data_IF_877391985735
#
_entry.id   IF_877391985735
#
_cell.length_a   1.000
_cell.length_b   1.000
_cell.length_c   1.000
_cell.angle_alpha   90.00
_cell.angle_beta   90.00
_cell.angle_gamma   90.00
#
_symmetry.space_group_name_H-M   'P 1'
#
loop_
_entity.id
_entity.type
_entity.pdbx_description
1 polymer ?
#
# COMPACT_ATOMS: atom_id res chain seq x y z
N UNK A 1 19.21 -34.76 54.24
CA UNK A 1 18.85 -33.65 53.49
C UNK A 1 18.70 -34.19 51.66
N UNK A 2 17.28 -33.89 51.45
CA UNK A 2 17.52 -34.30 50.05
C UNK A 2 17.11 -33.56 48.89
N UNK A 3 18.57 -33.23 48.05
CA UNK A 3 18.09 -32.61 46.94
C UNK A 3 17.28 -32.88 45.89
N UNK A 4 16.34 -32.50 46.13
CA UNK A 4 15.39 -32.71 44.53
C UNK A 4 15.74 -31.79 43.55
N UNK A 5 16.62 -32.66 42.78
CA UNK A 5 17.24 -31.94 41.25
C UNK A 5 15.79 -31.46 40.47
N UNK A 6 15.70 -30.58 39.99
CA UNK A 6 14.39 -30.10 38.98
C UNK A 6 14.51 -30.55 37.79
N UNK A 7 13.66 -31.27 37.68
CA UNK A 7 13.11 -32.13 36.38
C UNK A 7 13.66 -31.90 35.16
N UNK A 8 14.22 -32.32 34.41
CA UNK A 8 15.12 -32.01 33.30
C UNK A 8 13.65 -32.11 31.95
N UNK A 9 12.56 -32.74 32.49
CA UNK A 9 11.56 -32.49 31.31
C UNK A 9 10.95 -31.01 31.22
N UNK A 10 11.51 -30.14 31.86
CA UNK A 10 10.67 -28.29 31.47
C UNK A 10 11.62 -27.70 30.08
N UNK A 11 12.98 -27.91 30.21
CA UNK A 11 14.07 -27.35 29.57
C UNK A 11 13.34 -27.92 27.76
N UNK A 12 12.99 -29.41 27.40
CA UNK A 12 12.21 -29.43 25.78
C UNK A 12 11.08 -28.43 25.71
N UNK A 13 10.25 -28.08 27.14
CA UNK A 13 8.26 -27.48 26.71
C UNK A 13 9.04 -25.82 26.38
N UNK A 14 9.76 -25.46 26.94
CA UNK A 14 10.21 -24.35 26.83
C UNK A 14 11.18 -23.65 25.42
N UNK A 15 11.98 -24.73 25.18
CA UNK A 15 12.33 -24.83 23.44
C UNK A 15 11.50 -24.89 22.41
N UNK A 16 10.14 -25.28 23.06
CA UNK A 16 9.22 -25.69 21.75
C UNK A 16 7.98 -24.48 21.96
N UNK A 17 7.79 -24.21 22.98
CA UNK A 17 6.99 -22.58 23.54
C UNK A 17 8.03 -21.75 22.42
N UNK A 18 9.48 -21.63 22.65
CA UNK A 18 9.97 -20.37 22.00
C UNK A 18 9.83 -20.59 20.24
N UNK A 19 10.14 -21.37 19.69
CA UNK A 19 9.33 -21.77 17.86
C UNK A 19 8.28 -21.75 17.76
N UNK A 20 7.56 -21.37 18.55
CA UNK A 20 5.68 -20.94 18.04
C UNK A 20 5.84 -19.60 18.16
N UNK A 21 6.85 -18.90 18.69
CA UNK A 21 6.68 -17.32 18.00
C UNK A 21 7.48 -16.73 17.00
N UNK A 22 8.07 -17.61 16.23
CA UNK A 22 8.64 -16.88 15.06
C UNK A 22 8.17 -17.48 13.72
N UNK A 23 6.67 -17.39 13.55
CA UNK A 23 6.15 -17.96 12.25
C UNK A 23 5.23 -16.92 12.04
N UNK A 24 5.43 -15.70 12.19
CA UNK A 24 4.62 -14.27 12.10
C UNK A 24 5.22 -13.51 11.25
N UNK A 25 6.32 -13.86 9.95
CA UNK A 25 6.48 -13.09 9.36
C UNK A 25 5.48 -13.60 7.86
N UNK A 26 4.11 -12.76 7.97
CA UNK A 26 3.16 -12.89 6.48
C UNK A 26 4.20 -12.28 5.87
N UNK A 27 4.41 -12.50 4.45
CA UNK A 27 5.04 -12.38 3.23
C UNK A 27 3.90 -11.85 2.49
N UNK A 28 4.14 -10.30 2.65
CA UNK A 28 3.04 -9.05 2.34
C UNK A 28 3.28 -9.31 0.86
N UNK A 29 3.79 -10.08 0.22
CA UNK A 29 3.95 -9.66 -1.32
C UNK A 29 2.48 -9.43 -2.03
N UNK A 30 1.75 -8.23 -2.27
CA UNK A 30 1.05 -8.05 -2.95
C UNK A 30 0.62 -9.55 -4.44
N UNK A 31 -0.43 -10.22 -4.82
CA UNK A 31 -0.58 -10.65 -5.64
C UNK A 31 -0.46 -10.11 -6.76
N UNK A 32 0.09 -10.54 -8.04
CA UNK A 32 0.46 -9.75 -9.37
C UNK A 32 -0.93 -9.03 -9.61
N UNK A 33 -0.49 -7.63 -10.18
CA UNK A 33 -1.74 -6.75 -10.49
C UNK A 33 -3.02 -7.55 -11.22
N UNK A 34 -4.02 -7.60 -10.90
CA UNK A 34 -5.23 -8.32 -11.22
C UNK A 34 -5.52 -9.68 -10.27
N UNK A 35 -4.96 -10.28 -9.35
CA UNK A 35 -5.36 -11.58 -8.88
C UNK A 35 -6.26 -10.95 -7.15
N UNK A 36 -6.21 -9.50 -7.22
CA UNK A 36 -7.50 -9.37 -6.37
C UNK A 36 -8.43 -8.46 -6.75
N UNK A 37 -9.34 -9.51 -5.39
CA UNK A 37 -10.60 -8.59 -6.42
C UNK A 37 -11.21 -7.46 -5.66
N UNK A 38 -11.95 -6.15 -5.88
CA UNK A 38 -12.36 -4.69 -5.26
C UNK A 38 -13.34 -5.07 -4.92
N UNK A 39 -14.49 -6.41 -5.52
CA UNK A 39 -15.46 -6.12 -5.19
C UNK A 39 -16.37 -6.90 -3.54
N UNK A 40 -14.88 -7.30 -3.03
CA UNK A 40 -15.07 -7.79 -1.81
C UNK A 40 -14.51 -6.52 -0.48
N UNK A 41 -13.56 -5.97 -1.23
CA UNK A 41 -12.88 -4.41 -0.19
C UNK A 41 -13.92 -3.76 0.18
N UNK A 42 -13.61 -3.32 0.93
CA UNK A 42 -14.18 -1.82 1.12
C UNK A 42 -14.39 -0.49 0.44
N UNK A 43 -15.74 -0.26 0.88
CA UNK A 43 -15.74 0.88 -0.23
C UNK A 43 -14.39 1.66 -0.11
N UNK A 44 -14.50 2.63 -1.03
CA UNK A 44 -13.03 3.58 -0.86
C UNK A 44 -13.34 4.84 -1.68
N UNK A 45 -13.04 5.80 -0.37
CA UNK A 45 -13.63 7.29 -0.30
C UNK A 45 -12.02 8.10 -1.03
N UNK A 46 -12.44 9.21 -2.03
CA UNK A 46 -11.29 10.07 -2.37
C UNK A 46 -10.91 10.71 -1.30
N UNK A 47 -11.53 11.07 -0.57
CA UNK A 47 -11.08 12.17 0.48
C UNK A 47 -10.32 11.45 1.81
N UNK A 48 -11.01 10.20 2.00
CA UNK A 48 -10.42 9.48 3.42
C UNK A 48 -9.06 8.55 3.27
N UNK A 49 -9.63 7.63 1.62
CA UNK A 49 -8.10 7.04 1.79
C UNK A 49 -7.11 7.27 0.70
N UNK A 50 -7.81 8.37 -0.60
CA UNK A 50 -6.79 8.28 -1.65
C UNK A 50 -6.34 9.30 -1.52
N UNK A 51 -6.66 10.96 -1.13
CA UNK A 51 -6.22 11.96 -1.05
C UNK A 51 -4.93 12.43 -0.50
N UNK A 52 -5.18 11.48 0.85
CA UNK A 52 -3.54 11.40 2.03
C UNK A 52 -2.83 10.63 0.62
N UNK A 53 -2.47 9.91 -0.23
CA UNK A 53 -1.65 9.17 -0.43
C UNK A 53 -1.49 10.01 -1.91
N UNK A 54 -2.55 10.58 -2.35
CA UNK A 54 -1.77 11.92 -3.21
C UNK A 54 -0.97 12.71 -2.23
N UNK A 55 -1.61 13.43 -2.07
CA UNK A 55 -0.49 14.79 -0.74
C UNK A 55 0.84 14.04 -0.40
N UNK A 56 0.96 12.43 -0.31
CA UNK A 56 2.06 12.29 0.40
C UNK A 56 3.36 11.73 -0.65
N UNK A 57 2.38 11.37 -1.69
CA UNK A 57 3.22 10.60 -2.56
C UNK A 57 3.48 11.09 -4.16
N UNK A 58 2.13 11.74 -4.48
CA UNK A 58 1.99 12.13 -6.32
C UNK A 58 2.64 13.78 -6.19
N UNK A 59 1.70 14.69 -5.29
CA UNK A 59 1.48 15.66 -5.18
C UNK A 59 2.16 16.78 -3.80
N UNK A 60 3.11 16.00 -3.60
CA UNK A 60 4.61 16.52 -2.38
C UNK A 60 4.26 17.93 -2.89
N UNK A 61 4.61 18.63 -1.59
CA UNK A 61 4.47 20.64 -1.92
C UNK A 61 6.44 20.63 -1.65
N UNK A 62 7.30 21.22 -2.55
CA UNK A 62 8.66 21.63 -2.44
C UNK A 62 8.79 21.03 -4.14
N UNK A 63 10.09 20.93 -3.89
CA UNK A 63 11.38 20.61 -5.57
C UNK A 63 10.90 19.24 -5.78
N UNK A 64 10.02 18.78 -5.68
CA UNK A 64 9.89 17.28 -6.11
C UNK A 64 8.35 17.17 -6.85
N UNK A 65 7.58 17.63 -6.36
CA UNK A 65 5.85 17.21 -6.71
C UNK A 65 5.61 17.16 -8.05
N UNK A 66 5.66 16.16 -8.84
CA UNK A 66 5.23 16.30 -10.06
C UNK A 66 3.52 16.40 -10.05
N UNK A 67 3.28 16.88 -9.41
CA UNK A 67 1.49 16.81 -9.67
C UNK A 67 0.59 17.64 -8.51
N UNK A 68 1.66 18.75 -8.37
CA UNK A 68 1.01 19.61 -7.40
C UNK A 68 1.09 20.74 -8.35
N UNK A 69 0.28 20.40 -9.53
CA UNK A 69 0.41 21.74 -10.62
C UNK A 69 1.25 22.62 -10.94
N UNK A 70 2.77 22.74 -11.06
CA UNK A 70 3.87 23.18 -11.05
C UNK A 70 4.36 23.03 -12.73
N UNK A 71 3.32 21.64 -12.76
CA UNK A 71 4.07 21.38 -14.28
C UNK A 71 3.03 22.22 -15.03
N UNK A 72 1.30 22.77 -14.51
CA UNK A 72 0.51 22.94 -14.96
C UNK A 72 -1.04 22.64 -14.50
N UNK A 73 -1.59 23.48 -14.71
CA UNK A 73 -2.83 23.55 -13.24
C UNK A 73 -3.67 22.10 -13.68
N UNK A 74 -3.87 21.46 -14.88
CA UNK A 74 -4.69 20.37 -14.91
C UNK A 74 -3.49 18.99 -14.59
N UNK A 75 -2.26 19.38 -13.77
CA UNK A 75 -1.94 18.37 -13.51
C UNK A 75 -1.64 18.58 -11.84
N UNK A 76 -2.16 19.47 -11.27
CA UNK A 76 -2.68 19.55 -9.52
C UNK A 76 -3.33 18.06 -9.19
N UNK A 77 -3.17 17.48 -8.68
CA UNK A 77 -4.11 16.12 -8.48
C UNK A 77 -4.65 15.99 -7.57
N UNK A 78 -4.45 17.41 -6.65
CA UNK A 78 -5.19 17.27 -5.15
C UNK A 78 -6.58 17.81 -5.54
N UNK A 79 -6.74 18.57 -6.89
CA UNK A 79 -7.87 18.65 -7.20
C UNK A 79 -8.43 17.45 -7.71
N UNK A 80 -9.68 17.05 -7.31
CA UNK A 80 -10.18 15.70 -7.94
C UNK A 80 -10.39 15.62 -8.87
N UNK A 81 -11.16 16.53 -10.05
CA UNK A 81 -11.37 16.55 -11.36
C UNK A 81 -10.33 16.22 -11.95
N UNK A 82 -9.37 17.15 -11.92
CA UNK A 82 -8.11 16.56 -11.99
C UNK A 82 -7.42 14.72 -11.99
N UNK A 83 -7.47 14.56 -10.83
CA UNK A 83 -7.11 13.55 -10.59
C UNK A 83 -7.89 11.92 -11.20
N UNK A 84 -9.71 12.43 -11.13
CA UNK A 84 -10.34 11.30 -11.80
C UNK A 84 -10.14 11.62 -13.21
N UNK A 85 -9.92 12.23 -13.93
CA UNK A 85 -9.88 12.42 -15.39
C UNK A 85 -8.38 11.45 -15.82
N UNK A 86 -7.51 10.95 -15.05
CA UNK A 86 -6.57 10.04 -15.01
C UNK A 86 -6.92 8.84 -14.69
N UNK A 87 -7.70 8.70 -13.34
CA UNK A 87 -7.55 7.63 -12.57
C UNK A 87 -7.25 6.44 -13.41
N UNK A 88 -7.51 6.13 -14.62
CA UNK A 88 -7.29 4.54 -15.66
C UNK A 88 -5.68 4.97 -15.78
N UNK A 89 -5.07 5.87 -15.96
CA UNK A 89 -3.57 6.35 -16.11
C UNK A 89 -2.82 6.26 -14.67
N UNK A 90 -3.27 6.25 -13.50
CA UNK A 90 -2.99 6.42 -12.68
C UNK A 90 -2.93 4.54 -12.27
N UNK A 91 -3.93 3.91 -12.03
CA UNK A 91 -4.15 2.76 -11.75
C UNK A 91 -2.89 1.89 -12.52
N UNK A 92 -2.60 1.97 -13.93
CA UNK A 92 -1.95 1.25 -14.93
C UNK A 92 -0.40 1.36 -14.53
N UNK A 93 0.20 2.86 -13.85
CA UNK A 93 1.25 3.21 -13.57
C UNK A 93 1.40 2.88 -12.40
N UNK A 94 0.60 2.95 -11.10
CA UNK A 94 1.01 2.40 -9.94
C UNK A 94 1.22 0.65 -9.92
N UNK A 95 0.50 0.12 -10.75
CA UNK A 95 0.55 -1.50 -10.71
C UNK A 95 1.59 -1.70 -11.59
N UNK A 96 2.68 -0.79 -12.62
CA UNK A 96 4.09 -1.90 -13.11
C UNK A 96 4.99 -2.00 -12.04
N UNK A 97 5.97 -3.12 -12.76
CA UNK A 97 6.83 -3.19 -11.86
C UNK A 97 7.74 -2.32 -11.81
N UNK A 98 8.57 -1.82 -10.18
CA UNK A 98 9.23 -0.89 -9.89
C UNK A 98 10.48 -0.54 -10.83
N UNK A 99 10.37 0.20 -11.56
CA UNK A 99 11.96 0.37 -11.93
C UNK A 99 11.95 0.68 -13.73
N UNK A 100 10.54 -0.05 -14.19
CA UNK A 100 9.87 -0.20 -15.44
C UNK A 100 9.62 1.21 -15.86
N UNK A 101 9.36 1.56 -17.16
CA UNK A 101 9.21 2.50 -18.03
C UNK A 101 7.92 2.68 -17.93
N UNK A 102 7.85 4.01 -17.35
CA UNK A 102 6.26 4.66 -16.84
C UNK A 102 5.58 4.22 -15.37
N UNK A 103 6.70 3.37 -14.61
CA UNK A 103 6.18 3.06 -13.32
C UNK A 103 6.25 4.39 -12.60
N UNK A 104 5.11 4.64 -11.43
CA UNK A 104 5.15 5.74 -10.50
C UNK A 104 4.32 5.43 -8.99
N UNK A 105 5.10 5.78 -8.10
CA UNK A 105 5.99 7.19 -8.39
C UNK A 105 7.39 6.79 -8.41
N UNK A 106 7.90 8.12 -9.35
CA UNK A 106 9.19 7.94 -9.64
C UNK A 106 10.37 8.08 -8.86
N UNK A 107 10.07 8.91 -7.78
CA UNK A 107 11.00 9.55 -6.44
C UNK A 107 9.90 9.01 -5.45
N UNK A 108 10.62 7.97 -4.62
CA UNK A 108 10.03 7.21 -3.33
C UNK A 108 9.19 6.05 -3.70
N UNK A 109 8.68 5.43 -2.52
CA UNK A 109 7.56 4.36 -3.34
C UNK A 109 5.74 4.88 -2.26
N UNK A 110 4.91 3.89 -2.73
CA UNK A 110 3.85 3.76 -2.47
C UNK A 110 3.65 2.50 -1.82
N UNK A 111 3.24 1.74 -0.63
CA UNK A 111 2.61 0.36 -0.34
C UNK A 111 1.94 0.03 -1.01
N UNK A 112 2.01 -1.42 -0.74
CA UNK A 112 0.92 -2.49 -1.48
C UNK A 112 -0.79 -1.75 -1.44
N UNK A 113 -0.46 -2.13 -0.25
CA UNK A 113 -1.77 -1.23 0.36
C UNK A 113 -2.39 -0.09 0.17
N UNK A 114 -1.67 0.70 -0.30
CA UNK A 114 -1.66 2.22 -0.93
C UNK A 114 -1.79 1.96 -2.59
N UNK A 115 -1.35 1.19 -3.02
CA UNK A 115 -1.81 0.60 -4.38
C UNK A 115 -2.90 0.10 -4.69
N UNK A 116 -3.34 -1.09 -3.55
CA UNK A 116 -4.59 -1.74 -3.62
C UNK A 116 -5.33 -0.72 -3.73
N UNK A 117 -5.97 0.59 -2.33
CA UNK A 117 -6.73 1.26 -2.37
C UNK A 117 -7.10 2.32 -3.79
N UNK A 118 -5.74 2.76 -4.39
CA UNK A 118 -5.92 3.45 -5.21
C UNK A 118 -6.52 2.53 -6.74
N UNK A 119 -6.22 1.66 -6.58
CA UNK A 119 -6.73 0.27 -7.95
C UNK A 119 -8.36 0.18 -7.55
N UNK A 120 -8.60 -0.04 -6.79
CA UNK A 120 -10.05 -0.78 -5.99
C UNK A 120 -11.06 0.93 -6.08
N UNK A 121 -10.09 2.02 -5.76
CA UNK A 121 -11.63 3.47 -5.74
C UNK A 121 -11.28 3.67 -7.45
N UNK A 122 -10.37 3.48 -8.78
CA UNK A 122 -10.74 3.53 -10.07
C UNK A 122 -12.19 2.17 -10.45
N UNK A 123 -11.89 1.30 -9.81
CA UNK A 123 -12.63 0.07 -10.23
C UNK A 123 -13.84 0.26 -9.59
N UNK A 124 -13.96 1.05 -8.40
CA UNK A 124 -15.41 1.29 -8.42
C UNK A 124 -16.29 2.11 -8.35
N UNK A 125 -15.70 3.17 -9.77
CA UNK A 125 -15.99 3.95 -10.74
C UNK A 125 -15.13 5.68 -9.99
N UNK A 126 -14.18 5.65 -9.63
CA UNK A 126 -13.20 6.58 -9.53
C UNK A 126 -14.54 7.43 -8.43
N UNK A 127 -15.51 7.40 -7.43
CA UNK A 127 -16.14 8.34 -6.89
C UNK A 127 -15.68 9.44 -5.85
N UNK A 128 -15.97 11.18 -6.40
CA UNK A 128 -15.49 11.95 -5.36
C UNK A 128 -17.17 11.55 -3.90
N UNK A 129 -16.73 11.04 -2.83
CA UNK A 129 -16.84 10.28 -1.50
C UNK A 129 -16.56 10.75 -0.54
#
# INVERSE_FOLDING_TARGET
MKNKRPSLVILPFLIALLFIFVQSCVDHTLPPAGEFSCSTFKEVSFDIDVQPIINSSCAIVGDGGCHNGGNGPSLDWRVFNNFQSRANAVKDRVTRTPGTAGHMPKVGSITDDQVRLLVCWVEQGAQDN
#
